data_IF_829669821816
#
_entry.id   IF_829669821816
#
_cell.length_a   1.000
_cell.length_b   1.000
_cell.length_c   1.000
_cell.angle_alpha   90.00
_cell.angle_beta   90.00
_cell.angle_gamma   90.00
#
_symmetry.space_group_name_H-M   'P 1'
#
loop_
_entity.id
_entity.type
_entity.pdbx_description
1 polymer ?
#
# COMPACT_ATOMS: atom_id res chain seq x y z
N UNK A 1 6.90 14.18 -18.66
CA UNK A 1 7.38 13.26 -19.99
C UNK A 1 5.72 13.99 -21.09
N UNK A 2 4.34 13.82 -20.90
CA UNK A 2 3.52 14.34 -21.59
C UNK A 2 3.06 15.27 -22.01
N UNK A 3 3.52 16.53 -20.77
CA UNK A 3 3.47 17.56 -20.53
C UNK A 3 4.32 18.11 -21.79
N UNK A 4 5.67 17.68 -21.86
CA UNK A 4 6.54 18.56 -22.92
C UNK A 4 6.38 17.57 -24.54
N UNK A 5 5.58 16.31 -23.96
CA UNK A 5 5.38 16.16 -25.75
C UNK A 5 4.32 17.15 -26.59
N UNK A 6 3.08 17.32 -25.71
CA UNK A 6 2.43 17.94 -26.16
C UNK A 6 2.61 19.69 -26.93
N UNK A 7 3.93 20.00 -25.37
CA UNK A 7 4.23 21.24 -26.15
C UNK A 7 5.23 21.65 -27.24
N UNK A 8 5.62 20.03 -27.91
CA UNK A 8 6.39 19.81 -29.10
C UNK A 8 5.40 20.11 -30.29
N UNK A 9 4.00 20.35 -30.37
CA UNK A 9 3.08 20.13 -31.70
C UNK A 9 3.07 21.84 -32.05
N UNK A 10 3.69 22.71 -31.07
CA UNK A 10 3.78 24.07 -31.64
C UNK A 10 2.63 25.15 -31.10
N UNK A 11 2.75 26.64 -31.11
CA UNK A 11 2.27 27.22 -30.45
C UNK A 11 0.66 27.20 -30.67
N UNK A 12 0.24 26.70 -32.29
CA UNK A 12 -1.03 26.98 -32.76
C UNK A 12 -1.51 25.77 -31.71
N UNK A 13 -1.16 24.78 -30.81
CA UNK A 13 -2.07 24.10 -30.27
C UNK A 13 -1.95 24.40 -28.85
N UNK A 14 -1.35 25.81 -28.69
CA UNK A 14 -1.43 25.96 -27.00
C UNK A 14 -2.79 25.35 -25.82
N UNK A 15 -4.03 25.77 -26.84
CA UNK A 15 -5.18 25.45 -26.17
C UNK A 15 -5.44 24.13 -25.20
N UNK A 16 -4.99 22.71 -26.72
CA UNK A 16 -4.86 21.64 -26.74
C UNK A 16 -4.29 21.02 -25.13
N UNK A 17 -2.76 21.94 -25.68
CA UNK A 17 -1.43 21.47 -24.34
C UNK A 17 -2.41 22.01 -22.64
N UNK A 18 -3.10 23.12 -22.66
CA UNK A 18 -3.39 23.41 -21.57
C UNK A 18 -4.81 22.73 -21.18
N UNK A 19 -5.62 22.52 -21.95
CA UNK A 19 -6.23 21.51 -21.73
C UNK A 19 -6.27 20.23 -20.88
N UNK A 20 -4.55 19.24 -21.59
CA UNK A 20 -4.50 18.21 -21.22
C UNK A 20 -3.47 18.41 -20.59
N UNK A 21 -2.82 19.78 -19.82
CA UNK A 21 -2.29 19.77 -18.44
C UNK A 21 -2.83 19.64 -17.22
N UNK A 22 -4.21 20.61 -17.36
CA UNK A 22 -5.18 20.64 -16.41
C UNK A 22 -5.66 19.11 -16.08
N UNK A 23 -6.01 18.58 -17.28
CA UNK A 23 -6.60 17.19 -17.18
C UNK A 23 -5.75 16.40 -16.13
N UNK A 24 -4.26 16.46 -16.90
CA UNK A 24 -3.05 15.66 -15.94
C UNK A 24 -3.18 16.25 -14.35
N UNK A 25 -3.45 17.14 -14.27
CA UNK A 25 -3.12 17.54 -12.71
C UNK A 25 -4.33 17.43 -11.87
N UNK A 26 -5.65 17.53 -12.72
CA UNK A 26 -6.91 16.89 -11.95
C UNK A 26 -7.10 15.15 -11.67
N UNK A 27 -6.41 14.64 -12.50
CA UNK A 27 -6.14 13.13 -12.16
C UNK A 27 -5.08 12.58 -11.49
N UNK A 28 -3.82 13.34 -11.14
CA UNK A 28 -2.81 13.36 -10.73
C UNK A 28 -3.28 13.44 -9.06
N UNK A 29 -3.93 14.07 -8.86
CA UNK A 29 -4.65 14.89 -7.70
C UNK A 29 -5.54 14.02 -7.47
N UNK A 30 -6.50 13.33 -7.77
CA UNK A 30 -7.26 12.09 -7.75
C UNK A 30 -6.47 10.73 -6.88
N UNK A 31 -5.77 10.57 -7.81
CA UNK A 31 -4.58 9.47 -7.42
C UNK A 31 -4.17 9.61 -6.16
N UNK A 32 -3.11 11.14 -6.10
CA UNK A 32 -2.77 11.21 -4.65
C UNK A 32 -3.81 11.24 -3.44
N UNK A 33 -5.11 11.44 -3.67
CA UNK A 33 -5.97 11.49 -2.58
C UNK A 33 -6.24 9.72 -2.32
N UNK A 34 -6.53 9.16 -2.86
CA UNK A 34 -6.98 7.87 -2.78
C UNK A 34 -5.52 7.23 -2.29
N UNK A 35 -4.34 7.24 -3.08
CA UNK A 35 -3.44 6.65 -2.31
C UNK A 35 -2.84 6.98 -0.91
N UNK A 36 -3.08 8.40 -0.51
CA UNK A 36 -3.01 8.77 0.95
C UNK A 36 -4.40 8.64 1.85
N UNK A 37 -5.09 8.18 1.27
CA UNK A 37 -5.97 7.39 2.05
C UNK A 37 -5.85 6.23 2.48
N UNK A 38 -5.74 5.47 1.34
CA UNK A 38 -4.90 3.74 1.65
C UNK A 38 -3.58 3.96 2.55
N UNK A 39 -2.75 4.78 2.48
CA UNK A 39 -1.64 4.55 3.42
C UNK A 39 -1.69 5.06 4.56
N UNK A 40 -2.48 6.02 5.40
CA UNK A 40 -3.54 6.29 5.97
C UNK A 40 -4.24 5.27 7.14
N UNK A 41 -4.82 4.52 6.58
CA UNK A 41 -5.64 3.27 6.78
C UNK A 41 -4.87 2.12 6.83
N UNK A 42 -3.30 1.63 6.30
CA UNK A 42 -2.20 0.93 6.61
C UNK A 42 -1.36 0.96 7.76
N UNK A 43 -1.23 2.49 7.83
CA UNK A 43 -0.70 3.25 9.44
C UNK A 43 -1.65 2.63 10.67
N UNK A 44 -3.24 3.08 10.15
CA UNK A 44 -4.33 2.55 11.71
C UNK A 44 -3.87 1.69 11.60
N UNK A 45 -4.14 0.56 10.96
CA UNK A 45 -3.93 -1.03 11.10
C UNK A 45 -2.94 -1.62 11.88
N UNK A 46 -1.73 -1.19 11.12
CA UNK A 46 -0.50 -1.58 12.02
C UNK A 46 -0.14 -0.95 13.12
N UNK A 47 -0.46 0.26 13.60
CA UNK A 47 -0.35 1.03 15.26
C UNK A 47 -1.49 0.01 16.20
N UNK A 48 -2.77 -0.30 15.08
CA UNK A 48 -3.68 -1.20 16.25
C UNK A 48 -2.91 -2.58 16.71
N UNK A 49 -2.37 -2.84 15.85
CA UNK A 49 -1.62 -3.99 15.56
C UNK A 49 -0.48 -4.50 16.64
N UNK A 50 -0.15 -2.72 17.32
CA UNK A 50 1.09 -2.82 18.26
C UNK A 50 2.59 -2.70 17.33
N UNK A 51 2.41 -2.54 16.20
CA UNK A 51 3.49 -2.45 15.06
C UNK A 51 4.01 -0.95 15.11
N UNK A 52 2.90 -0.16 15.20
CA UNK A 52 3.63 1.42 15.08
C UNK A 52 3.03 2.09 16.37
N UNK A 53 3.53 3.40 16.98
CA UNK A 53 3.25 4.10 18.09
C UNK A 53 1.55 4.22 17.72
N UNK A 54 0.98 4.10 18.97
CA UNK A 54 -0.25 3.98 19.09
C UNK A 54 -0.91 5.38 18.71
N UNK A 55 -0.19 6.79 18.75
CA UNK A 55 -0.63 7.90 17.98
C UNK A 55 -1.06 7.75 16.44
N UNK A 56 -0.97 6.91 15.49
CA UNK A 56 -1.29 6.29 14.80
C UNK A 56 -2.49 5.82 14.65
N UNK A 57 -3.08 5.61 15.49
CA UNK A 57 -4.51 4.81 16.21
C UNK A 57 -5.69 5.69 16.02
N UNK A 58 -4.60 7.13 16.42
CA UNK A 58 -5.93 7.64 17.10
C UNK A 58 -6.52 8.46 15.97
N UNK A 59 -8.34 8.33 16.11
CA UNK A 59 -9.37 8.57 15.69
C UNK A 59 -10.14 10.15 15.63
N UNK A 60 -10.34 11.01 14.82
CA UNK A 60 -10.92 12.21 14.96
C UNK A 60 -12.37 11.44 15.48
N UNK A 61 -13.21 12.22 16.84
CA UNK A 61 -14.37 11.54 17.84
C UNK A 61 -15.14 12.19 16.44
N UNK A 62 -15.20 13.07 15.75
CA UNK A 62 -16.34 13.68 14.71
C UNK A 62 -16.43 13.19 13.59
N UNK A 63 -14.91 13.48 12.70
CA UNK A 63 -14.64 12.57 11.24
C UNK A 63 -14.42 11.37 11.39
N UNK A 64 -14.59 10.64 12.60
CA UNK A 64 -14.10 9.49 12.14
C UNK A 64 -12.79 8.94 10.87
N UNK A 65 -12.01 10.22 11.35
CA UNK A 65 -10.50 9.34 10.37
C UNK A 65 -8.97 9.91 11.38
N UNK A 66 -8.43 8.63 10.97
CA UNK A 66 -7.28 9.23 11.47
C UNK A 66 -6.49 10.49 11.27
N UNK A 67 -6.82 11.66 11.90
CA UNK A 67 -6.10 12.76 11.17
C UNK A 67 -5.42 13.00 11.79
N UNK A 68 -4.14 12.53 12.44
CA UNK A 68 -2.93 12.85 12.80
C UNK A 68 -2.05 12.33 12.30
N UNK A 69 -2.54 10.93 11.60
CA UNK A 69 -1.83 9.90 10.70
C UNK A 69 -1.84 10.72 8.97
N UNK A 70 -2.85 10.88 8.51
CA UNK A 70 -3.42 12.43 7.36
C UNK A 70 -2.57 13.36 7.93
N UNK A 71 -2.16 14.14 8.27
CA UNK A 71 -1.32 15.25 8.40
C UNK A 71 0.41 14.91 8.43
N UNK A 72 0.51 14.05 9.12
CA UNK A 72 2.13 13.54 9.58
C UNK A 72 2.84 13.26 7.70
N UNK A 73 1.74 12.04 7.45
CA UNK A 73 2.00 11.57 5.58
C UNK A 73 1.81 12.75 5.13
N UNK A 74 1.03 13.59 4.95
CA UNK A 74 0.82 15.01 3.93
C UNK A 74 2.14 15.30 4.19
N UNK A 75 2.43 15.92 5.70
CA UNK A 75 3.88 16.42 5.89
C UNK A 75 4.44 15.64 5.09
N UNK A 76 5.13 14.37 5.77
CA UNK A 76 6.57 13.44 4.65
C UNK A 76 6.07 14.17 3.44
N UNK A 77 4.97 13.48 2.76
CA UNK A 77 4.79 13.78 1.42
C UNK A 77 5.09 15.02 0.82
N UNK A 78 4.66 15.96 1.51
CA UNK A 78 4.68 17.49 1.00
C UNK A 78 6.55 17.83 1.14
N UNK A 79 6.70 17.16 2.04
CA UNK A 79 8.71 17.92 2.48
C UNK A 79 9.30 16.89 1.51
N UNK A 80 9.30 15.65 1.23
CA UNK A 80 9.64 14.89 0.06
C UNK A 80 9.76 15.14 -1.46
N UNK A 81 8.35 15.54 -1.77
CA UNK A 81 8.45 16.46 -2.73
C UNK A 81 8.51 17.72 -3.54
N UNK A 82 8.97 18.38 -1.95
CA UNK A 82 9.88 19.86 -2.15
C UNK A 82 11.33 19.59 -1.99
N UNK A 83 12.03 18.38 -1.79
CA UNK A 83 13.40 18.04 -1.53
C UNK A 83 14.27 17.50 -2.61
N UNK A 84 13.10 16.22 -2.88
CA UNK A 84 13.86 15.51 -4.28
C UNK A 84 13.36 15.19 -5.60
N UNK A 85 14.69 14.93 -6.11
CA UNK A 85 13.78 15.39 -7.52
C UNK A 85 12.99 14.09 -7.88
N UNK A 86 11.95 14.51 -9.21
CA UNK A 86 10.96 13.61 -9.36
C UNK A 86 11.56 12.30 -9.73
N UNK A 87 12.65 12.37 -10.83
CA UNK A 87 12.87 10.78 -11.49
C UNK A 87 13.30 9.88 -10.42
N UNK A 88 13.88 10.60 -9.30
CA UNK A 88 14.25 10.36 -7.93
C UNK A 88 13.38 9.23 -7.21
N UNK A 89 11.83 10.30 -6.59
CA UNK A 89 11.28 9.85 -6.22
C UNK A 89 10.29 8.68 -6.90
N UNK A 90 10.31 8.80 -8.52
CA UNK A 90 9.28 7.95 -9.49
C UNK A 90 10.26 6.83 -9.44
N UNK A 91 11.52 6.60 -9.24
CA UNK A 91 12.74 5.43 -9.11
C UNK A 91 12.00 4.46 -8.31
N UNK A 92 12.20 5.71 -6.94
CA UNK A 92 12.09 4.70 -5.67
C UNK A 92 11.06 4.15 -5.68
N UNK A 93 9.32 4.67 -6.00
CA UNK A 93 8.58 4.12 -5.70
C UNK A 93 8.25 2.69 -7.02
N UNK A 94 8.95 2.72 -7.90
CA UNK A 94 9.42 1.46 -8.73
C UNK A 94 9.81 0.83 -8.07
N UNK A 95 11.01 0.87 -7.04
CA UNK A 95 11.52 -0.44 -6.80
C UNK A 95 10.75 -0.74 -5.94
N UNK A 96 10.03 0.01 -4.86
CA UNK A 96 8.92 -0.44 -3.71
C UNK A 96 8.45 -0.91 -4.11
N UNK A 97 7.61 -1.08 -5.08
CA UNK A 97 6.50 -1.39 -5.42
C UNK A 97 6.71 -2.88 -6.59
N UNK A 98 8.13 -2.86 -7.23
CA UNK A 98 8.40 -4.18 -7.37
C UNK A 98 8.98 -4.94 -6.58
N UNK A 99 9.53 -4.37 -5.64
CA UNK A 99 9.69 -5.12 -4.32
C UNK A 99 8.43 -5.78 -3.49
N UNK A 100 7.31 -4.88 -3.03
CA UNK A 100 5.89 -5.61 -2.80
C UNK A 100 5.55 -6.85 -4.17
N UNK A 101 6.01 -6.52 -5.11
CA UNK A 101 5.10 -8.06 -6.08
C UNK A 101 5.43 -8.92 -5.78
N UNK A 102 7.37 -8.91 -5.98
CA UNK A 102 8.02 -9.71 -5.65
C UNK A 102 7.46 -10.91 -4.21
N UNK A 103 7.37 -10.15 -3.46
CA UNK A 103 7.15 -10.40 -1.96
C UNK A 103 6.06 -11.26 -2.00
N UNK A 104 4.70 -10.89 -2.40
CA UNK A 104 3.30 -11.32 -3.14
C UNK A 104 3.59 -12.35 -3.49
N UNK A 105 4.77 -12.21 -5.07
CA UNK A 105 4.48 -13.74 -5.67
C UNK A 105 5.11 -15.07 -4.74
N UNK A 106 6.49 -14.51 -3.62
CA UNK A 106 7.14 -15.21 -2.98
C UNK A 106 5.94 -16.16 -1.99
N UNK A 107 4.89 -14.86 -1.28
CA UNK A 107 3.96 -15.74 -0.48
C UNK A 107 2.95 -16.53 -1.03
N UNK A 108 2.59 -16.31 -2.11
CA UNK A 108 1.96 -17.22 -2.78
C UNK A 108 2.71 -18.50 -2.92
N UNK A 109 4.01 -18.89 -3.13
CA UNK A 109 4.39 -19.96 -3.34
C UNK A 109 4.60 -20.27 -1.92
N UNK A 110 4.66 -19.78 -0.92
CA UNK A 110 5.12 -20.33 0.71
C UNK A 110 4.20 -20.59 0.76
N UNK A 111 2.84 -19.77 1.14
CA UNK A 111 1.06 -20.51 1.36
C UNK A 111 1.08 -21.24 0.65
N UNK A 112 1.38 -22.08 -0.70
CA UNK A 112 0.66 -23.38 -1.19
C UNK A 112 1.92 -24.29 -0.54
N UNK A 113 2.81 -24.22 -0.52
CA UNK A 113 3.47 -25.25 0.15
C UNK A 113 3.20 -25.55 1.72
N UNK A 114 2.90 -24.57 2.72
CA UNK A 114 2.77 -24.53 3.87
C UNK A 114 1.22 -24.72 4.49
N UNK A 115 0.44 -24.39 3.59
CA UNK A 115 -1.14 -24.44 3.74
C UNK A 115 -1.68 -25.15 2.66
N UNK A 116 -1.86 -25.91 2.27
CA UNK A 116 -2.63 -26.50 1.15
C UNK A 116 -4.17 -26.79 1.53
N UNK A 117 -4.91 -26.80 2.54
CA UNK A 117 -5.68 -26.69 3.13
C UNK A 117 -6.85 -25.94 2.99
N UNK A 118 -6.38 -24.64 3.10
CA UNK A 118 -6.61 -23.08 2.79
C UNK A 118 -7.41 -23.26 1.79
N UNK A 119 -9.32 -22.98 1.62
CA UNK A 119 -9.96 -23.28 0.13
C UNK A 119 -9.20 -21.83 -0.35
N UNK A 120 -9.54 -21.68 -1.27
CA UNK A 120 -8.91 -20.61 -2.93
C UNK A 120 -10.10 -20.77 -4.14
N UNK A 121 -10.59 -18.89 -3.64
CA UNK A 121 -11.53 -18.79 -4.96
C UNK A 121 -10.92 -19.21 -7.07
N UNK A 122 -9.79 -18.97 -6.86
CA UNK A 122 -8.89 -18.79 -7.53
C UNK A 122 -7.59 -19.66 -7.49
N UNK A 123 -7.44 -20.15 -8.18
CA UNK A 123 -6.34 -21.15 -8.73
C UNK A 123 -5.02 -21.04 -9.55
N UNK A 124 -3.89 -20.13 -9.16
CA UNK A 124 -3.27 -19.38 -10.55
C UNK A 124 -2.69 -20.77 -11.18
N UNK A 125 -2.93 -20.67 -12.71
CA UNK A 125 -2.45 -21.92 -13.65
C UNK A 125 -0.86 -21.69 -13.79
N UNK A 126 -0.54 -22.58 -14.18
CA UNK A 126 0.85 -23.15 -14.11
C UNK A 126 1.91 -22.69 -12.99
N UNK A 127 1.27 -23.15 -11.79
CA UNK A 127 2.10 -23.29 -10.71
C UNK A 127 2.73 -24.48 -10.84
N UNK A 128 4.16 -23.75 -10.17
CA UNK A 128 5.00 -22.72 -9.52
C UNK A 128 5.39 -21.52 -10.52
N UNK A 129 5.58 -21.80 -12.22
CA UNK A 129 6.46 -21.25 -13.44
C UNK A 129 5.88 -19.49 -13.05
N UNK A 130 4.45 -19.14 -13.02
CA UNK A 130 4.28 -17.88 -13.05
C UNK A 130 4.38 -17.34 -12.17
N UNK A 131 4.03 -17.48 -10.28
CA UNK A 131 4.99 -16.43 -9.39
C UNK A 131 6.54 -16.71 -9.62
N UNK A 132 6.78 -17.80 -10.47
CA UNK A 132 8.34 -17.79 -10.50
C UNK A 132 9.00 -16.86 -11.07
N UNK A 133 8.57 -16.58 -12.37
CA UNK A 133 8.48 -15.87 -13.47
C UNK A 133 8.46 -14.40 -12.94
N UNK A 134 7.28 -13.97 -12.44
CA UNK A 134 7.37 -13.18 -12.08
C UNK A 134 8.32 -12.42 -10.82
N UNK A 135 8.63 -12.99 -9.86
CA UNK A 135 9.62 -12.56 -8.81
C UNK A 135 10.97 -12.48 -10.21
N UNK A 136 11.18 -13.33 -10.76
CA UNK A 136 12.60 -12.95 -11.82
C UNK A 136 12.52 -11.64 -12.95
N UNK A 137 11.36 -11.45 -12.78
CA UNK A 137 10.66 -10.46 -13.52
C UNK A 137 11.54 -9.07 -12.75
N UNK A 138 10.72 -9.35 -11.23
CA UNK A 138 10.80 -7.90 -10.52
C UNK A 138 11.85 -7.59 -10.34
N UNK A 139 12.89 -8.83 -9.95
CA UNK A 139 14.47 -8.50 -9.28
C UNK A 139 15.04 -8.36 -10.84
N UNK A 140 14.91 -8.75 -11.66
CA UNK A 140 15.71 -8.01 -13.13
C UNK A 140 15.38 -6.61 -13.67
N UNK A 141 13.99 -6.21 -13.39
CA UNK A 141 13.84 -4.30 -13.14
C UNK A 141 13.94 -3.71 -11.97
N UNK A 142 14.64 -4.50 -10.87
CA UNK A 142 15.23 -3.87 -9.81
C UNK A 142 16.68 -3.72 -10.29
N UNK A 143 17.53 -4.77 -10.58
CA UNK A 143 18.50 -4.37 -10.83
C UNK A 143 18.95 -3.02 -12.25
N UNK A 144 18.05 -2.94 -12.92
CA UNK A 144 17.88 -1.81 -13.82
C UNK A 144 17.93 -0.07 -13.09
N UNK A 145 17.75 -0.31 -12.05
CA UNK A 145 17.75 1.36 -11.52
C UNK A 145 18.80 1.71 -10.81
N UNK A 146 18.76 2.78 -11.02
CA UNK A 146 20.38 3.69 -10.24
C UNK A 146 20.41 3.37 -9.23
N UNK A 147 22.07 3.04 -8.80
CA UNK A 147 22.47 2.48 -7.55
C UNK A 147 22.13 3.49 -6.90
N UNK A 148 21.78 4.88 -6.96
CA UNK A 148 21.47 5.86 -5.81
C UNK A 148 20.33 5.70 -4.90
N UNK A 149 18.95 5.33 -5.85
CA UNK A 149 18.24 4.74 -5.70
C UNK A 149 17.77 3.53 -4.87
N UNK A 150 18.38 2.62 -5.08
CA UNK A 150 18.64 1.09 -4.21
C UNK A 150 19.51 1.41 -3.48
N UNK A 151 20.23 2.38 -3.22
CA UNK A 151 20.99 2.54 -1.59
C UNK A 151 20.06 3.22 -0.78
N UNK A 152 19.15 3.93 -1.23
CA UNK A 152 17.64 4.95 -0.35
C UNK A 152 17.17 3.54 0.10
N UNK A 153 16.21 2.68 -0.81
CA UNK A 153 15.69 1.90 -1.34
C UNK A 153 16.45 0.57 0.39
N UNK A 154 17.64 0.56 0.18
CA UNK A 154 17.89 -0.39 0.96
C UNK A 154 18.20 -0.10 2.82
N UNK A 155 18.31 1.35 2.52
CA UNK A 155 18.60 2.42 4.10
C UNK A 155 17.30 2.42 4.33
N UNK A 156 16.02 2.91 3.90
CA UNK A 156 14.95 2.74 4.25
C UNK A 156 14.49 1.39 4.59
N UNK A 157 14.61 0.18 3.89
CA UNK A 157 13.87 -1.61 4.54
C UNK A 157 14.96 -1.63 5.66
N UNK A 158 16.43 -1.37 5.72
CA UNK A 158 16.57 -2.06 7.25
C UNK A 158 16.43 -1.08 8.31
N UNK A 159 15.56 0.57 7.97
CA UNK A 159 15.52 1.14 9.40
C UNK A 159 13.88 0.69 9.68
N UNK A 160 12.89 0.13 8.55
CA UNK A 160 11.77 -0.40 8.96
C UNK A 160 12.40 -1.77 9.69
N UNK A 161 13.01 -2.60 9.41
CA UNK A 161 13.51 -3.75 9.86
C UNK A 161 14.07 -3.42 11.79
N UNK A 162 14.90 -2.35 11.44
CA UNK A 162 15.07 -2.02 12.76
C UNK A 162 13.95 -1.45 13.67
N UNK A 163 13.57 -1.15 13.23
CA UNK A 163 11.89 -0.23 13.71
C UNK A 163 11.01 -1.66 14.20
N UNK A 164 11.17 -2.46 13.80
CA UNK A 164 9.97 -3.53 14.21
C UNK A 164 10.84 -4.51 15.15
N UNK A 165 12.38 -4.95 15.46
CA UNK A 165 12.85 -5.75 16.12
C UNK A 165 13.04 -4.21 17.73
N UNK A 166 13.13 -2.87 17.39
CA UNK A 166 13.02 -2.48 18.54
C UNK A 166 11.84 -2.07 19.27
N UNK A 167 10.96 -1.97 18.11
CA UNK A 167 9.63 -1.42 19.02
C UNK A 167 8.38 -2.52 18.47
N UNK A 168 7.98 -3.30 17.24
CA UNK A 168 7.11 -4.08 17.05
C UNK A 168 7.39 -5.30 17.83
N UNK A 169 8.31 -6.23 17.47
CA UNK A 169 7.96 -7.34 18.18
C UNK A 169 8.14 -7.34 19.79
N UNK A 170 8.36 -6.41 20.05
CA UNK A 170 7.78 -6.02 21.69
C UNK A 170 6.52 -6.03 22.59
N UNK A 171 5.59 -4.84 21.24
CA UNK A 171 4.80 -4.93 21.51
C UNK A 171 3.32 -5.20 20.30
N UNK A 172 3.40 -6.35 19.80
CA UNK A 172 2.71 -6.64 18.88
C UNK A 172 1.99 -7.35 19.69
N UNK A 173 0.23 -7.35 19.55
CA UNK A 173 -0.68 -8.41 20.18
C UNK A 173 -0.44 -9.49 19.41
N UNK A 174 -0.22 -9.62 18.37
CA UNK A 174 -0.13 -11.44 18.27
C UNK A 174 1.09 -12.15 19.01
N UNK A 175 2.07 -11.09 19.12
CA UNK A 175 3.22 -11.23 20.52
C UNK A 175 2.70 -12.25 21.66
N UNK A 176 1.59 -11.13 21.90
CA UNK A 176 0.78 -11.21 23.42
C UNK A 176 -0.65 -12.24 23.35
N UNK A 177 -0.25 -13.18 22.86
CA UNK A 177 -1.23 -14.17 22.35
C UNK A 177 -2.90 -13.61 22.21
N UNK A 178 -2.94 -12.22 22.69
CA UNK A 178 -3.96 -11.82 21.66
C UNK A 178 -5.08 -11.99 20.71
N UNK A 179 -5.53 -12.78 20.50
CA UNK A 179 -5.77 -12.76 19.07
C UNK A 179 -6.63 -11.46 18.35
N UNK A 180 -5.90 -10.89 17.17
CA UNK A 180 -6.33 -9.63 16.60
C UNK A 180 -7.74 -9.91 15.79
N UNK A 181 -8.78 -10.35 16.97
CA UNK A 181 -10.09 -10.13 16.74
C UNK A 181 -10.53 -8.52 15.39
N UNK A 182 -10.49 -8.96 14.11
CA UNK A 182 -11.01 -7.99 13.57
C UNK A 182 -12.69 -7.65 14.08
N UNK A 183 -12.72 -7.31 15.63
CA UNK A 183 -14.24 -7.23 15.89
C UNK A 183 -14.63 -5.88 15.41
N UNK A 184 -14.36 -5.63 14.57
CA UNK A 184 -14.94 -4.28 14.15
C UNK A 184 -14.97 -3.63 12.20
N UNK A 185 -14.83 -4.46 11.64
CA UNK A 185 -15.34 -5.29 10.09
C UNK A 185 -16.56 -5.29 10.98
N UNK A 186 -17.63 -5.48 11.44
CA UNK A 186 -18.72 -5.70 11.14
C UNK A 186 -19.64 -5.71 9.52
N UNK A 187 -19.20 -6.75 8.64
CA UNK A 187 -19.88 -6.41 7.59
C UNK A 187 -20.92 -5.72 7.93
N UNK A 188 -21.07 -5.18 6.87
CA UNK A 188 -22.95 -4.25 7.01
C UNK A 188 -23.61 -5.07 6.36
N UNK A 189 -24.22 -5.66 7.27
CA UNK A 189 -25.78 -6.80 7.19
C UNK A 189 -26.92 -5.57 7.09
N UNK A 190 -27.19 -5.90 5.96
CA UNK A 190 -28.38 -5.01 5.71
C UNK A 190 -29.19 -5.46 7.12
N UNK A 191 -30.26 -4.25 7.54
CA UNK A 191 -31.42 -5.11 8.72
C UNK A 191 -32.18 -6.09 8.47
N UNK A 192 -32.42 -6.26 7.28
CA UNK A 192 -33.07 -7.51 6.64
C UNK A 192 -32.46 -8.40 6.45
N UNK A 193 -31.05 -8.62 6.52
CA UNK A 193 -30.37 -10.15 6.28
C UNK A 193 -30.79 -11.39 7.04
N UNK A 194 -30.91 -12.91 6.41
CA UNK A 194 -31.25 -13.46 6.99
C UNK A 194 -30.50 -14.02 8.46
N UNK A 195 -31.52 -14.36 9.08
CA UNK A 195 -30.86 -14.42 10.74
C UNK A 195 -30.88 -15.77 10.92
N UNK A 196 -30.09 -16.85 11.88
CA UNK A 196 -29.98 -17.85 12.50
C UNK A 196 -31.09 -17.99 13.76
N UNK A 197 -31.42 -18.80 14.16
CA UNK A 197 -32.69 -19.32 15.50
C UNK A 197 -31.78 -18.45 16.79
N UNK A 198 -31.06 -18.21 16.58
CA UNK A 198 -29.86 -17.48 17.62
C UNK A 198 -30.15 -15.59 17.41
N UNK A 199 -30.65 -15.95 16.49
CA UNK A 199 -30.89 -14.03 16.04
C UNK A 199 -29.41 -13.42 15.65
N UNK A 200 -28.77 -14.01 15.24
CA UNK A 200 -27.44 -13.73 14.50
C UNK A 200 -27.51 -13.66 13.07
N UNK A 201 -27.19 -13.07 11.96
CA UNK A 201 -26.89 -12.96 10.39
C UNK A 201 -25.77 -14.04 10.07
N UNK A 202 -26.84 -14.98 9.13
CA UNK A 202 -26.47 -15.52 8.34
C UNK A 202 -25.08 -15.53 7.37
N UNK A 203 -24.25 -15.84 7.52
CA UNK A 203 -23.12 -15.75 6.78
C UNK A 203 -23.18 -16.91 5.44
N UNK A 204 -23.28 -16.21 4.58
CA UNK A 204 -23.48 -16.71 3.28
C UNK A 204 -21.86 -17.57 3.16
N UNK A 205 -21.97 -19.07 2.56
CA UNK A 205 -21.10 -19.55 2.10
C UNK A 205 -20.50 -19.59 0.98
#
# INVERSE_FOLDING_TARGET
PVAVAVDAFGPQWAWFAATIKVGAIIGLTSVILVLMYAQTRIFYTMARDGLLPKVFSRVHPTFRTPWINTLLVGLAVATAAGFFDINFLGDATSVGTLAAFAIVCLTVIWLRRTHPEIPRGYRVPLYPIVPALGIISCVWLITSVPIPVLTFFAWYVLGGVVLYFLYGMHNSELAKGHPVVADEEIPYFPEDAPKDDSGKPIIGR
#
